data_IF_829009382853
#
_entry.id   IF_829009382853
#
_cell.length_a   1.000
_cell.length_b   1.000
_cell.length_c   1.000
_cell.angle_alpha   90.00
_cell.angle_beta   90.00
_cell.angle_gamma   90.00
#
_symmetry.space_group_name_H-M   'P 1'
#
loop_
_entity.id
_entity.type
_entity.pdbx_description
1 polymer ?
#
# COMPACT_ATOMS: atom_id res chain seq x y z
N UNK A 1 22.77 -23.68 -8.81
CA UNK A 1 21.64 -22.72 -9.32
C UNK A 1 21.89 -22.47 -10.48
N UNK A 2 20.43 -23.49 -11.18
CA UNK A 2 20.60 -23.01 -12.81
C UNK A 2 20.39 -22.03 -13.19
N UNK A 3 21.43 -21.21 -13.73
CA UNK A 3 21.51 -19.63 -14.78
C UNK A 3 20.19 -19.93 -15.93
N UNK A 4 19.07 -18.64 -15.19
CA UNK A 4 18.03 -18.71 -16.35
C UNK A 4 18.32 -18.63 -17.46
N UNK A 5 18.17 -19.08 -18.87
CA UNK A 5 18.15 -18.58 -20.41
C UNK A 5 18.68 -17.68 -21.13
N UNK A 6 19.06 -17.21 -21.62
CA UNK A 6 19.16 -15.65 -22.10
C UNK A 6 18.38 -15.64 -23.11
N UNK A 7 17.08 -14.35 -22.63
CA UNK A 7 15.89 -14.52 -22.88
C UNK A 7 14.69 -14.89 -21.97
N UNK A 8 14.82 -15.38 -20.72
CA UNK A 8 14.14 -15.51 -19.68
C UNK A 8 13.99 -14.30 -18.65
N UNK A 9 12.73 -13.29 -19.10
CA UNK A 9 12.59 -13.09 -18.04
C UNK A 9 12.60 -13.08 -16.55
N UNK A 10 13.14 -11.88 -15.79
CA UNK A 10 13.36 -12.64 -14.28
C UNK A 10 12.02 -12.48 -13.51
N UNK A 11 11.39 -13.13 -13.06
CA UNK A 11 9.77 -12.49 -12.55
C UNK A 11 10.42 -12.04 -10.80
N UNK A 12 10.96 -12.27 -10.12
CA UNK A 12 11.36 -12.09 -9.29
C UNK A 12 11.68 -10.31 -9.53
N UNK A 13 12.80 -10.09 -10.31
CA UNK A 13 13.17 -8.61 -10.62
C UNK A 13 12.02 -8.05 -11.30
N UNK A 14 11.02 -8.54 -11.74
CA UNK A 14 10.08 -7.49 -12.51
C UNK A 14 8.99 -7.36 -11.19
N UNK A 15 8.86 -8.38 -10.58
CA UNK A 15 8.03 -8.05 -9.35
C UNK A 15 8.44 -7.01 -8.21
N UNK A 16 9.70 -7.18 -8.19
CA UNK A 16 10.28 -6.10 -7.20
C UNK A 16 10.26 -4.70 -7.72
N UNK A 17 10.54 -4.36 -9.32
CA UNK A 17 10.21 -3.01 -10.29
C UNK A 17 8.66 -3.02 -9.93
N UNK A 18 7.63 -3.91 -10.26
CA UNK A 18 6.47 -3.17 -10.31
C UNK A 18 5.58 -2.82 -8.98
N UNK A 19 6.36 -3.54 -8.02
CA UNK A 19 5.48 -3.01 -6.48
C UNK A 19 6.49 -1.38 -6.13
N UNK A 20 7.81 -1.45 -6.67
CA UNK A 20 8.15 -0.18 -6.21
C UNK A 20 7.44 0.89 -7.66
N UNK A 21 7.35 0.85 -8.49
CA UNK A 21 6.95 1.77 -9.44
C UNK A 21 5.27 2.11 -8.64
N UNK A 22 4.73 0.97 -8.37
CA UNK A 22 3.39 1.18 -7.55
C UNK A 22 2.91 1.16 -6.64
N UNK A 23 4.07 1.35 -5.72
CA UNK A 23 4.47 2.28 -4.37
C UNK A 23 5.51 3.00 -4.38
N UNK A 24 5.65 4.12 -5.38
CA UNK A 24 6.68 5.44 -5.42
C UNK A 24 5.50 5.98 -5.00
N UNK A 25 5.57 7.19 -4.15
CA UNK A 25 5.15 8.28 -3.15
C UNK A 25 4.09 7.60 -2.29
N UNK A 26 4.30 6.42 -1.77
CA UNK A 26 3.03 5.61 -1.03
C UNK A 26 3.22 6.70 0.42
N UNK A 27 3.70 7.44 0.50
CA UNK A 27 3.71 8.68 1.96
C UNK A 27 2.58 9.37 1.67
N UNK A 28 2.74 9.84 0.38
CA UNK A 28 1.04 10.54 0.05
C UNK A 28 -0.68 9.98 -0.42
N UNK A 29 0.05 8.33 -1.01
CA UNK A 29 -1.17 7.46 -0.79
C UNK A 29 -1.74 7.16 0.56
N UNK A 30 -0.87 7.05 1.49
CA UNK A 30 -1.13 6.26 3.51
C UNK A 30 -1.40 7.94 4.08
N UNK A 31 -1.20 9.13 3.39
CA UNK A 31 -1.55 10.53 4.28
C UNK A 31 -3.19 10.38 4.88
N UNK A 32 -4.21 9.97 3.53
CA UNK A 32 -5.23 10.11 3.97
C UNK A 32 -5.72 9.23 4.88
N UNK A 33 -5.69 7.92 5.02
CA UNK A 33 -5.67 7.05 6.36
C UNK A 33 -5.20 7.61 7.75
N UNK A 34 -3.71 8.23 7.52
CA UNK A 34 -2.81 8.70 9.18
C UNK A 34 -3.53 10.09 9.23
N UNK A 35 -3.99 10.84 8.34
CA UNK A 35 -4.51 12.61 8.45
C UNK A 35 -5.44 12.44 9.66
N UNK A 36 -6.34 11.89 9.96
CA UNK A 36 -7.69 11.97 10.90
C UNK A 36 -6.98 12.00 12.41
N UNK A 37 -5.85 10.53 12.42
CA UNK A 37 -5.20 10.63 13.73
C UNK A 37 -4.23 10.95 14.14
N UNK A 38 -3.36 11.69 13.24
CA UNK A 38 -2.55 13.03 13.07
C UNK A 38 -3.05 14.47 14.09
N UNK A 39 -4.31 14.79 13.48
CA UNK A 39 -5.45 16.08 13.84
C UNK A 39 -6.18 15.41 15.17
N UNK A 40 -6.46 14.19 15.77
CA UNK A 40 -6.78 13.90 16.63
C UNK A 40 -5.38 13.72 17.93
N UNK A 41 -4.09 13.27 17.39
CA UNK A 41 -3.21 13.53 18.49
C UNK A 41 -3.07 15.13 18.89
N UNK A 42 -2.95 16.01 17.70
CA UNK A 42 -2.93 17.60 17.78
C UNK A 42 -4.02 18.01 18.61
N UNK A 43 -4.77 17.44 18.81
CA UNK A 43 -6.58 17.89 19.88
C UNK A 43 -6.26 17.38 20.74
N UNK A 44 -6.08 16.45 21.00
CA UNK A 44 -6.03 15.39 22.56
C UNK A 44 -5.31 16.06 23.66
N UNK A 45 -6.29 16.25 24.82
CA UNK A 45 -4.86 16.20 26.10
C UNK A 45 -4.46 15.48 26.99
N UNK A 46 -5.10 14.35 26.80
CA UNK A 46 -4.78 13.09 27.14
C UNK A 46 -4.87 11.57 26.24
N UNK A 47 -4.17 10.78 26.55
CA UNK A 47 -4.31 9.28 26.28
C UNK A 47 -5.77 8.59 25.76
N UNK A 48 -6.17 8.80 27.10
CA UNK A 48 -7.93 8.73 27.00
C UNK A 48 -8.84 8.87 26.24
N UNK A 49 -8.33 10.21 26.49
CA UNK A 49 -9.67 10.87 25.07
C UNK A 49 -9.14 10.66 23.96
N UNK A 50 -7.75 10.23 23.65
CA UNK A 50 -7.53 9.93 22.13
C UNK A 50 -7.98 8.80 21.89
N UNK A 51 -7.72 7.65 23.05
CA UNK A 51 -8.54 6.27 22.48
C UNK A 51 -10.00 6.59 22.28
N UNK A 52 -10.97 7.30 23.09
CA UNK A 52 -12.25 8.00 23.17
C UNK A 52 -12.85 8.18 21.65
N UNK A 53 -11.60 9.14 21.47
CA UNK A 53 -12.06 9.51 19.34
C UNK A 53 -11.94 8.75 18.66
N UNK A 54 -11.00 6.93 18.85
CA UNK A 54 -11.03 6.69 17.77
C UNK A 54 -12.43 5.87 17.24
N UNK A 55 -13.38 5.38 17.78
CA UNK A 55 -14.46 4.91 16.75
C UNK A 55 -14.92 5.80 16.24
N UNK A 56 -14.92 7.45 16.53
CA UNK A 56 -15.38 8.18 14.75
C UNK A 56 -14.69 8.45 14.00
N UNK A 57 -12.64 8.55 14.80
CA UNK A 57 -12.21 8.36 13.54
C UNK A 57 -12.05 7.50 12.11
N UNK A 58 -12.51 6.33 13.00
CA UNK A 58 -12.59 5.22 11.99
C UNK A 58 -13.26 5.14 10.60
N UNK A 59 -14.46 6.29 10.72
CA UNK A 59 -15.38 6.72 9.39
C UNK A 59 -14.63 7.50 9.14
N UNK A 60 -13.90 8.38 9.23
CA UNK A 60 -12.58 9.07 8.47
C UNK A 60 -11.40 8.88 7.83
N UNK A 61 -11.08 7.38 8.17
CA UNK A 61 -10.08 7.38 8.00
C UNK A 61 -10.32 7.09 5.97
N UNK A 62 -9.91 7.11 4.80
CA UNK A 62 -9.68 7.44 3.63
C UNK A 62 -8.37 6.46 2.75
N UNK A 63 -8.99 5.16 2.84
CA UNK A 63 -8.14 3.80 2.06
C UNK A 63 -7.98 3.71 0.71
N UNK A 64 -8.55 4.67 -0.28
CA UNK A 64 -9.52 4.34 -1.52
C UNK A 64 -7.97 3.88 -2.58
N UNK A 65 -7.11 5.28 -2.24
CA UNK A 65 -5.75 5.41 -3.08
C UNK A 65 -5.73 4.42 -3.02
N UNK A 66 -5.07 3.89 -1.39
CA UNK A 66 -3.86 2.83 -1.34
C UNK A 66 -4.68 1.59 -1.61
N UNK A 67 -5.80 1.34 -1.97
CA UNK A 67 -6.65 -0.06 -2.21
C UNK A 67 -6.70 0.00 -3.66
N UNK A 68 -6.70 1.00 -4.34
CA UNK A 68 -6.68 1.18 -5.86
C UNK A 68 -5.30 0.58 -6.26
N UNK A 69 -4.18 0.86 -5.58
CA UNK A 69 -3.08 0.93 -5.69
C UNK A 69 -2.13 -0.68 -5.90
N UNK A 70 -2.66 -0.75 -4.70
CA UNK A 70 -2.63 -2.41 -4.66
C UNK A 70 -3.64 -3.42 -5.14
N UNK A 71 -4.78 -3.10 -5.90
CA UNK A 71 -5.80 -3.81 -6.66
C UNK A 71 -5.32 -3.59 -8.03
N UNK A 72 -4.65 -2.84 -8.65
CA UNK A 72 -4.02 -2.76 -9.89
C UNK A 72 -2.74 -3.86 -9.57
N UNK A 73 -1.44 -3.17 -8.37
CA UNK A 73 -0.55 -4.35 -8.46
C UNK A 73 -0.89 -5.59 -8.61
N UNK A 74 -1.97 -6.02 -8.04
CA UNK A 74 -2.38 -7.28 -7.61
C UNK A 74 -2.21 -7.82 -8.80
N UNK A 75 -3.74 -7.71 -9.91
CA UNK A 75 -4.11 -7.88 -10.90
C UNK A 75 -2.53 -8.15 -11.94
N UNK A 76 -1.42 -6.83 -12.39
CA UNK A 76 -0.77 -7.03 -13.16
C UNK A 76 0.18 -8.44 -12.35
N UNK A 77 0.79 -8.50 -11.36
CA UNK A 77 1.67 -9.57 -10.86
C UNK A 77 0.80 -10.79 -10.65
N UNK A 78 -0.37 -10.63 -10.84
CA UNK A 78 -1.27 -12.18 -11.40
C UNK A 78 -1.01 -12.66 -12.94
N UNK A 79 -0.95 -11.37 -13.56
CA UNK A 79 -1.20 -11.96 -15.31
C UNK A 79 0.60 -11.81 -15.53
N UNK A 80 1.51 -11.36 -14.93
CA UNK A 80 2.79 -11.90 -15.06
C UNK A 80 3.15 -13.28 -14.78
N UNK A 81 2.76 -14.04 -13.21
CA UNK A 81 2.66 -15.06 -13.08
C UNK A 81 1.93 -16.08 -13.65
N UNK A 82 0.27 -16.16 -14.49
CA UNK A 82 -0.03 -16.38 -15.74
C UNK A 82 0.38 -17.24 -16.51
N UNK A 83 1.51 -16.02 -16.73
CA UNK A 83 2.42 -16.43 -18.01
C UNK A 83 2.76 -17.54 -18.07
N UNK A 84 3.47 -17.97 -17.30
CA UNK A 84 4.49 -18.98 -16.42
C UNK A 84 4.24 -20.59 -16.04
N UNK A 85 2.85 -20.84 -15.74
CA UNK A 85 2.17 -21.67 -15.66
C UNK A 85 1.73 -22.12 -16.58
#
# INVERSE_FOLDING_TARGET
AAAAAPGALDVEAELERLADDALDGWEAMTDPLLAPLRAAIDRASSFDELISMLPELASEVDGTKLAEALARLTATARGLGDTRD
#
